data_IF_497336794386
#
_entry.id   IF_497336794386
#
_cell.length_a   1.000
_cell.length_b   1.000
_cell.length_c   1.000
_cell.angle_alpha   90.00
_cell.angle_beta   90.00
_cell.angle_gamma   90.00
#
_symmetry.space_group_name_H-M   'P 1'
#
loop_
_entity.id
_entity.type
_entity.pdbx_description
1 polymer ?
#
# COMPACT_ATOMS: atom_id res chain seq x y z
N UNK A 1 6.42 -13.74 -10.07
CA UNK A 1 5.78 -12.25 -9.49
C UNK A 1 6.09 -12.07 -7.80
N UNK A 2 6.76 -11.60 -7.14
CA UNK A 2 6.56 -11.86 -6.04
C UNK A 2 5.66 -11.04 -5.36
N UNK A 3 4.87 -11.18 -3.96
CA UNK A 3 3.82 -10.66 -3.16
C UNK A 3 4.04 -8.95 -3.53
N UNK A 4 5.21 -8.11 -3.35
CA UNK A 4 5.57 -6.56 -3.38
C UNK A 4 5.20 -6.31 -4.58
N UNK A 5 5.67 -7.24 -6.02
CA UNK A 5 5.04 -6.71 -7.40
C UNK A 5 4.07 -6.36 -7.93
N UNK A 6 3.18 -7.97 -6.86
CA UNK A 6 1.64 -7.97 -7.85
C UNK A 6 0.75 -6.57 -6.82
N UNK A 7 1.53 -6.48 -5.82
CA UNK A 7 0.65 -5.36 -4.67
C UNK A 7 1.05 -3.74 -5.51
N UNK A 8 1.93 -3.68 -6.10
CA UNK A 8 2.88 -2.80 -7.13
C UNK A 8 1.38 -2.10 -8.25
N UNK A 9 1.51 -3.75 -8.56
CA UNK A 9 0.56 -3.47 -9.74
C UNK A 9 -0.76 -3.49 -9.33
N UNK A 10 -1.05 -3.74 -8.57
CA UNK A 10 -2.75 -3.55 -7.29
C UNK A 10 -2.93 -2.34 -7.16
N UNK A 11 -2.34 -1.25 -6.50
CA UNK A 11 -1.56 -0.03 -6.06
C UNK A 11 -2.29 0.95 -7.48
N UNK A 12 -1.10 0.07 -8.63
CA UNK A 12 -1.20 1.91 -9.67
C UNK A 12 -2.78 1.23 -10.34
N UNK A 13 -3.34 0.29 -11.04
CA UNK A 13 -4.43 -0.02 -10.97
C UNK A 13 -5.84 0.93 -10.81
N UNK A 14 -5.63 0.54 -9.14
CA UNK A 14 -6.26 1.16 -8.20
C UNK A 14 -6.98 2.60 -7.80
N UNK A 15 -5.85 3.11 -8.12
CA UNK A 15 -5.21 4.77 -7.99
C UNK A 15 -4.79 5.25 -9.49
N UNK A 16 -5.18 5.17 -10.24
CA UNK A 16 -5.33 5.22 -11.57
C UNK A 16 -6.05 6.72 -12.43
N UNK A 17 -7.22 6.58 -11.58
CA UNK A 17 -8.34 7.67 -11.62
C UNK A 17 -8.27 9.09 -10.62
N UNK A 18 -7.08 8.45 -9.70
CA UNK A 18 -7.11 9.58 -9.06
C UNK A 18 -5.95 10.83 -8.77
N UNK A 19 -6.29 12.21 -8.81
CA UNK A 19 -5.01 13.39 -9.02
C UNK A 19 -3.47 13.25 -8.44
N UNK A 20 -2.79 13.89 -9.48
CA UNK A 20 -1.56 13.34 -8.89
C UNK A 20 -0.81 13.52 -7.58
N UNK A 21 -1.66 14.39 -7.01
CA UNK A 21 -0.98 14.29 -5.64
C UNK A 21 -1.43 13.36 -4.56
N UNK A 22 -2.07 12.29 -5.01
CA UNK A 22 -2.78 11.04 -4.36
C UNK A 22 -2.93 10.11 -5.41
N UNK A 23 -2.25 9.96 -6.85
CA UNK A 23 -2.22 8.74 -7.17
C UNK A 23 -1.20 7.93 -7.19
N UNK A 24 -0.96 6.85 -7.80
CA UNK A 24 0.25 5.59 -7.48
C UNK A 24 1.69 6.47 -7.27
N UNK A 25 1.81 7.71 -8.32
CA UNK A 25 2.73 8.56 -8.19
C UNK A 25 3.71 8.80 -7.00
N UNK A 26 2.08 9.33 -6.09
CA UNK A 26 2.60 9.69 -4.82
C UNK A 26 3.00 8.47 -3.69
N UNK A 27 2.38 7.46 -3.87
CA UNK A 27 2.34 5.98 -3.33
C UNK A 27 4.07 5.92 -3.64
N UNK A 28 4.37 5.66 -4.95
CA UNK A 28 5.63 5.31 -5.11
C UNK A 28 6.63 5.94 -4.25
N UNK A 29 6.55 7.37 -4.43
CA UNK A 29 8.00 7.88 -3.59
C UNK A 29 7.55 8.52 -2.32
N UNK A 30 6.52 7.54 -1.79
CA UNK A 30 6.48 7.18 -0.27
C UNK A 30 7.35 6.02 -0.10
N UNK A 31 7.01 5.12 -0.69
CA UNK A 31 8.09 3.89 -0.87
C UNK A 31 9.49 3.87 -1.08
N UNK A 32 9.81 5.22 -1.71
CA UNK A 32 11.11 5.25 -2.24
C UNK A 32 11.63 6.08 -1.09
N UNK A 33 11.32 6.92 -0.34
CA UNK A 33 11.85 7.34 0.76
C UNK A 33 11.78 6.50 2.02
N UNK A 34 10.19 5.79 2.09
CA UNK A 34 10.31 4.79 3.33
C UNK A 34 11.43 3.76 3.13
N UNK A 35 12.30 2.82 2.58
CA UNK A 35 13.16 2.24 1.34
C UNK A 35 14.17 2.90 1.94
N UNK A 36 14.55 4.68 1.53
CA UNK A 36 15.30 5.06 2.18
C UNK A 36 16.16 5.47 3.75
N UNK A 37 14.92 5.74 4.29
CA UNK A 37 14.46 5.48 5.75
C UNK A 37 15.12 4.24 6.71
N UNK A 38 14.95 3.18 5.83
CA UNK A 38 15.60 2.02 6.32
C UNK A 38 16.77 1.48 6.40
N UNK A 39 17.36 2.03 5.50
CA UNK A 39 18.78 1.71 5.05
C UNK A 39 19.40 1.96 6.92
N UNK A 40 20.01 0.90 7.08
CA UNK A 40 20.34 0.29 8.22
C UNK A 40 19.92 0.03 8.80
N UNK A 41 18.91 -0.05 8.60
CA UNK A 41 17.74 -0.32 10.12
C UNK A 41 17.58 -1.72 10.08
N UNK A 42 17.20 -2.67 11.01
CA UNK A 42 16.94 -4.00 11.09
C UNK A 42 15.56 -3.67 10.92
N UNK A 43 15.02 -4.06 9.83
CA UNK A 43 13.60 -3.92 9.24
C UNK A 43 12.58 -4.69 8.57
N UNK A 44 11.51 -5.45 8.39
CA UNK A 44 11.06 -6.32 7.61
C UNK A 44 10.97 -5.59 6.39
N UNK A 45 11.38 -5.57 4.77
CA UNK A 45 11.84 -4.73 3.70
C UNK A 45 10.24 -5.33 3.00
N UNK A 46 10.19 -6.24 2.98
CA UNK A 46 8.42 -6.61 2.62
C UNK A 46 7.59 -6.36 3.00
N UNK A 47 7.35 -6.07 4.30
CA UNK A 47 5.92 -5.64 5.28
C UNK A 47 6.34 -4.16 4.76
N UNK A 48 7.43 -3.56 4.97
CA UNK A 48 7.55 -1.93 5.27
C UNK A 48 7.04 -1.66 3.47
N UNK A 49 7.86 -2.46 2.38
CA UNK A 49 7.48 -2.02 0.82
C UNK A 49 5.60 -2.35 0.74
N UNK A 50 4.87 -3.38 0.73
CA UNK A 50 3.76 -3.44 1.44
C UNK A 50 2.80 -2.18 2.11
N UNK A 51 2.97 -2.09 2.95
CA UNK A 51 2.36 -0.96 3.77
C UNK A 51 2.47 0.32 2.89
N UNK A 52 3.72 0.89 2.50
CA UNK A 52 3.59 1.78 1.66
C UNK A 52 3.25 2.14 0.32
N UNK A 53 3.16 0.67 0.00
CA UNK A 53 2.47 0.76 -1.22
C UNK A 53 0.83 0.61 -1.15
N UNK A 54 0.48 0.26 -0.14
CA UNK A 54 -1.39 -0.15 -0.19
C UNK A 54 -1.74 1.11 1.30
N UNK A 55 -1.17 1.51 1.67
CA UNK A 55 -1.96 2.73 2.41
C UNK A 55 -2.73 3.84 2.20
N UNK A 56 -2.89 3.91 0.95
CA UNK A 56 -3.34 5.46 0.28
C UNK A 56 -4.93 4.73 -0.15
N UNK A 57 -5.11 2.98 -0.91
CA UNK A 57 -5.50 2.29 -1.60
C UNK A 57 -7.60 2.77 -1.46
N UNK A 58 -7.75 2.98 -0.44
CA UNK A 58 -8.85 3.28 -0.11
C UNK A 58 -9.92 4.54 -0.17
N UNK A 59 -8.72 5.34 -0.98
CA UNK A 59 -8.89 7.15 -0.67
C UNK A 59 -10.01 7.71 -1.91
N UNK A 60 -10.01 6.63 -2.85
CA UNK A 60 -11.05 6.69 -4.50
C UNK A 60 -12.56 6.42 -3.32
N UNK A 61 -13.04 5.49 -1.80
CA UNK A 61 -14.05 4.84 -1.33
C UNK A 61 -14.54 6.17 -0.55
N UNK A 62 -13.33 6.79 0.01
CA UNK A 62 -12.91 7.79 1.18
C UNK A 62 -14.05 9.25 0.18
N UNK A 63 -13.60 9.45 -0.68
CA UNK A 63 -13.82 10.49 -1.72
C UNK A 63 -15.53 9.86 -2.19
N UNK A 64 -16.08 8.88 -1.94
CA UNK A 64 -17.64 8.26 -3.02
C UNK A 64 -18.15 8.20 -1.66
N UNK A 65 -17.74 7.99 -0.16
CA UNK A 65 -18.84 7.89 0.68
C UNK A 65 -18.20 8.25 2.18
N UNK A 66 -17.35 9.06 2.24
CA UNK A 66 -16.95 9.75 3.56
C UNK A 66 -16.10 9.22 4.46
N UNK A 67 -16.13 7.70 4.26
CA UNK A 67 -15.52 6.49 5.19
C UNK A 67 -13.89 6.95 5.34
N UNK A 68 -13.31 6.78 6.48
CA UNK A 68 -11.90 6.66 6.48
C UNK A 68 -10.92 5.74 5.38
N UNK A 69 -10.22 6.53 4.65
CA UNK A 69 -9.25 6.14 3.68
C UNK A 69 -8.45 5.00 4.67
N UNK A 70 -7.99 5.47 5.73
CA UNK A 70 -7.42 4.76 6.70
C UNK A 70 -7.37 3.14 6.71
N UNK A 71 -8.89 2.96 7.53
CA UNK A 71 -9.96 2.10 7.62
C UNK A 71 -10.18 1.14 6.33
N UNK A 72 -10.39 1.75 5.35
CA UNK A 72 -10.60 1.17 4.08
C UNK A 72 -9.45 0.89 3.02
N UNK A 73 -8.52 0.95 3.35
CA UNK A 73 -7.19 1.01 3.53
C UNK A 73 -6.56 -0.64 3.70
N UNK A 74 -6.60 -0.26 5.02
CA UNK A 74 -6.28 -1.61 5.98
C UNK A 74 -7.26 -3.11 5.35
N UNK A 75 -8.56 -2.43 5.63
CA UNK A 75 -9.19 -3.65 5.14
C UNK A 75 -8.82 -4.09 3.31
N UNK A 76 -8.82 -3.62 2.81
CA UNK A 76 -8.47 -3.98 1.55
C UNK A 76 -7.48 -4.72 1.10
N UNK A 77 -6.12 -3.88 2.16
CA UNK A 77 -4.86 -4.67 2.05
C UNK A 77 -4.96 -5.88 2.54
N UNK A 78 -6.04 -6.20 3.81
CA UNK A 78 -6.05 -7.04 4.60
C UNK A 78 -6.53 -8.58 3.56
N UNK A 79 -7.51 -7.94 2.32
CA UNK A 79 -8.35 -8.73 1.26
C UNK A 79 -6.75 -9.21 0.31
N UNK A 80 -6.51 -8.48 0.31
CA UNK A 80 -5.55 -8.59 -0.74
C UNK A 80 -4.23 -9.26 -0.01
N UNK A 81 -3.78 -9.46 0.58
CA UNK A 81 -2.95 -10.08 1.55
C UNK A 81 -2.63 -10.97 2.59
N UNK A 82 -4.08 -11.82 2.11
CA UNK A 82 -4.51 -13.04 3.01
C UNK A 82 -4.26 -13.93 1.70
N UNK A 83 -3.44 -15.15 2.23
CA UNK A 83 -2.79 -16.20 2.20
C UNK A 83 -2.04 -16.11 1.02
N UNK A 84 -1.27 -14.41 0.87
CA UNK A 84 0.27 -14.16 0.03
C UNK A 84 1.38 -14.01 0.50
N UNK A 85 1.17 -13.79 2.06
CA UNK A 85 2.05 -13.60 2.41
C UNK A 85 1.68 -14.43 4.36
N UNK A 86 2.78 -14.61 5.35
CA UNK A 86 2.62 -14.89 6.03
C UNK A 86 1.70 -14.68 7.00
N UNK A 87 1.25 -15.26 7.79
CA UNK A 87 0.05 -14.49 8.93
C UNK A 87 0.69 -13.91 10.16
N UNK A 88 1.76 -13.71 10.56
CA UNK A 88 2.45 -13.52 11.20
C UNK A 88 3.11 -12.23 11.05
N UNK A 89 2.91 -11.48 9.21
CA UNK A 89 2.98 -10.43 8.98
C UNK A 89 1.70 -9.58 8.79
N UNK A 90 0.14 -10.23 8.76
CA UNK A 90 -0.52 -9.60 8.48
C UNK A 90 -1.42 -9.19 9.97
N UNK A 91 -1.01 -8.56 10.60
CA UNK A 91 -1.48 -8.89 11.88
C UNK A 91 -0.65 -7.48 13.12
#
# INVERSE_FOLDING_TARGET
MGVVEDAENFARERMSNLPPSHNFSHVNRVRDIALRIAKGLDVDKEVLELAALLHDIGLEEELRTGKDHAEVSARIAKDFLSGRIDDGKLD
#
